data_IF_251441186242
#
_entry.id   IF_251441186242
#
_cell.length_a   1.000
_cell.length_b   1.000
_cell.length_c   1.000
_cell.angle_alpha   90.00
_cell.angle_beta   90.00
_cell.angle_gamma   90.00
#
_symmetry.space_group_name_H-M   'P 1'
#
loop_
_entity.id
_entity.type
_entity.pdbx_description
1 polymer ?
#
# COMPACT_ATOMS: atom_id res chain seq x y z
N UNK A 1 30.73 22.74 12.99
CA UNK A 1 29.38 22.49 11.68
C UNK A 1 28.77 21.29 10.95
N UNK A 2 30.25 20.36 10.75
CA UNK A 2 29.30 18.97 10.83
C UNK A 2 28.49 18.30 11.34
N UNK A 3 28.65 18.23 12.73
CA UNK A 3 27.63 17.31 13.80
C UNK A 3 26.58 17.82 13.55
N UNK A 4 25.70 18.83 13.38
CA UNK A 4 24.58 18.96 13.19
C UNK A 4 23.72 19.17 11.84
N UNK A 5 24.56 18.65 10.63
CA UNK A 5 24.10 18.21 9.36
C UNK A 5 24.09 16.22 9.25
N UNK A 6 25.00 16.20 9.80
CA UNK A 6 25.20 14.56 10.62
C UNK A 6 24.03 13.95 11.16
N UNK A 7 23.48 15.09 12.16
CA UNK A 7 21.71 14.57 13.29
C UNK A 7 20.84 15.06 12.45
N UNK A 8 20.88 15.94 11.51
CA UNK A 8 19.32 16.26 10.60
C UNK A 8 19.43 15.18 9.52
N UNK A 9 20.62 14.41 8.99
CA UNK A 9 20.77 13.50 8.09
C UNK A 9 19.91 12.26 8.62
N UNK A 10 20.25 11.68 9.84
CA UNK A 10 20.15 10.84 10.70
C UNK A 10 19.19 10.33 10.99
N UNK A 11 18.35 11.72 11.49
CA UNK A 11 16.71 11.54 11.63
C UNK A 11 15.75 11.69 10.88
N UNK A 12 16.36 12.17 9.63
CA UNK A 12 15.46 12.17 8.68
C UNK A 12 15.22 10.77 8.10
N UNK A 13 16.97 9.83 7.93
CA UNK A 13 16.69 8.76 7.43
C UNK A 13 15.81 7.28 8.67
N UNK A 14 15.65 8.10 9.49
CA UNK A 14 14.96 6.94 10.72
C UNK A 14 13.46 7.52 10.64
N UNK A 15 12.86 8.92 10.03
CA UNK A 15 11.81 9.10 10.08
C UNK A 15 11.35 8.10 8.73
N UNK A 16 12.12 8.08 7.76
CA UNK A 16 12.03 7.59 6.39
C UNK A 16 11.72 5.97 6.68
N UNK A 17 12.37 5.18 7.86
CA UNK A 17 12.07 3.84 7.98
C UNK A 17 11.37 3.61 8.32
N UNK A 18 10.62 4.55 10.02
CA UNK A 18 9.53 4.36 10.32
C UNK A 18 8.45 4.56 9.96
N UNK A 19 8.02 5.38 8.87
CA UNK A 19 7.16 5.61 7.89
C UNK A 19 6.70 4.34 7.29
N UNK A 20 8.13 3.78 6.60
CA UNK A 20 8.26 2.98 5.59
C UNK A 20 7.64 1.28 6.46
N UNK A 21 8.16 1.04 7.88
CA UNK A 21 8.06 -0.11 8.71
C UNK A 21 6.14 -0.14 8.83
N UNK A 22 5.82 1.38 9.25
CA UNK A 22 4.27 1.61 9.21
C UNK A 22 3.27 1.27 7.97
N UNK A 23 3.88 1.66 6.79
CA UNK A 23 3.19 1.40 5.42
C UNK A 23 2.76 -0.18 5.65
N UNK A 24 4.22 -0.74 5.60
CA UNK A 24 4.02 -2.26 5.43
C UNK A 24 3.51 -3.32 6.45
N UNK A 25 3.47 -2.83 7.61
CA UNK A 25 2.59 -3.05 9.19
C UNK A 25 3.82 -3.97 9.53
N UNK A 26 5.10 -4.34 9.04
CA UNK A 26 5.94 -5.17 9.76
C UNK A 26 7.56 -5.36 8.58
N UNK A 27 7.84 -5.57 9.20
CA UNK A 27 9.71 -5.71 8.59
C UNK A 27 10.07 -6.92 8.86
N UNK A 28 10.98 -7.96 8.26
CA UNK A 28 10.91 -9.59 8.37
C UNK A 28 12.87 -9.37 7.56
N UNK A 29 13.55 -9.81 8.41
CA UNK A 29 14.90 -9.83 7.90
C UNK A 29 16.23 -8.99 8.85
N UNK A 30 17.11 -9.09 8.63
CA UNK A 30 18.00 -8.42 9.23
C UNK A 30 17.73 -6.88 9.84
N UNK A 31 17.75 -6.38 10.76
CA UNK A 31 17.74 -5.01 11.53
C UNK A 31 19.25 -4.21 11.01
N UNK A 32 18.79 -3.11 10.26
CA UNK A 32 19.52 -2.15 9.66
C UNK A 32 19.63 -1.38 10.87
N UNK A 33 20.81 -0.54 10.54
CA UNK A 33 21.33 0.24 11.28
C UNK A 33 20.03 1.59 12.22
N UNK A 34 19.52 1.56 10.58
CA UNK A 34 18.39 3.17 10.63
C UNK A 34 17.11 2.14 11.05
N UNK A 35 16.91 0.94 10.78
CA UNK A 35 15.75 0.59 11.65
C UNK A 35 16.30 0.17 13.64
N UNK A 36 17.43 0.07 13.38
CA UNK A 36 17.80 0.05 14.89
C UNK A 36 17.51 1.17 15.72
N UNK A 37 17.49 2.76 15.00
CA UNK A 37 17.29 3.80 15.35
C UNK A 37 15.65 3.97 15.94
N UNK A 38 14.92 3.61 15.03
CA UNK A 38 13.63 3.46 15.40
C UNK A 38 13.06 2.40 16.61
N UNK A 39 13.83 1.18 17.15
CA UNK A 39 13.84 0.46 17.80
C UNK A 39 13.69 1.37 19.38
N UNK A 40 15.74 1.93 19.05
CA UNK A 40 15.95 2.58 20.17
C UNK A 40 15.10 3.40 20.74
N UNK A 41 14.15 4.47 19.41
CA UNK A 41 13.15 5.17 19.68
C UNK A 41 12.02 4.50 20.64
N UNK A 42 11.81 3.69 21.11
CA UNK A 42 10.61 2.80 21.46
C UNK A 42 9.50 2.98 20.05
N UNK A 43 10.01 3.44 19.05
CA UNK A 43 8.97 3.27 17.34
C UNK A 43 8.79 1.90 17.21
N UNK A 44 9.48 1.37 17.19
CA UNK A 44 9.22 -0.02 16.72
C UNK A 44 9.63 -0.86 18.25
N UNK A 45 9.17 -2.60 17.62
CA UNK A 45 9.57 -3.65 18.88
C UNK A 45 10.33 -4.71 17.87
N UNK A 46 11.32 -5.13 17.88
CA UNK A 46 11.70 -6.53 17.44
C UNK A 46 11.56 -7.77 18.32
N UNK A 47 11.38 -8.86 17.65
CA UNK A 47 10.57 -9.88 17.86
C UNK A 47 11.04 -11.07 16.87
N UNK A 48 12.39 -11.77 17.23
CA UNK A 48 12.96 -12.79 16.42
C UNK A 48 13.54 -12.57 15.25
N UNK A 49 12.76 -12.45 13.96
CA UNK A 49 13.28 -11.78 12.80
C UNK A 49 12.90 -10.92 12.15
N UNK A 50 10.94 -10.70 13.65
CA UNK A 50 10.61 -9.79 12.81
C UNK A 50 10.66 -8.13 13.48
N UNK A 51 10.45 -7.03 12.97
CA UNK A 51 10.03 -5.54 13.56
C UNK A 51 8.58 -4.99 13.99
N UNK A 52 8.20 -4.74 14.70
CA UNK A 52 6.81 -4.31 14.31
C UNK A 52 6.89 -2.62 14.66
N UNK A 53 5.37 -1.63 14.53
CA UNK A 53 5.55 -0.24 15.04
C UNK A 53 5.13 -0.88 16.34
N UNK A 54 5.41 -0.04 17.24
CA UNK A 54 4.63 0.07 18.65
C UNK A 54 3.34 1.34 18.32
N UNK A 55 2.02 1.55 18.99
CA UNK A 55 1.24 2.43 18.45
C UNK A 55 1.91 3.62 18.58
N UNK A 56 3.10 4.34 19.30
CA UNK A 56 3.79 5.50 19.45
C UNK A 56 3.97 5.39 18.20
N UNK A 57 4.93 4.70 17.77
CA UNK A 57 5.58 4.72 16.26
C UNK A 57 4.40 5.11 15.12
N UNK A 58 3.25 4.26 15.06
CA UNK A 58 2.01 4.37 14.25
C UNK A 58 2.06 5.47 14.28
N UNK A 59 1.37 6.49 15.69
CA UNK A 59 0.73 8.19 15.37
C UNK A 59 2.21 8.57 15.42
N UNK A 60 3.63 8.35 14.99
CA UNK A 60 4.50 9.48 14.78
C UNK A 60 4.71 9.27 13.42
N UNK A 61 4.79 8.46 13.12
CA UNK A 61 4.62 7.87 11.45
C UNK A 61 3.15 8.59 10.51
N UNK A 62 2.14 8.79 11.32
CA UNK A 62 0.92 9.32 10.85
C UNK A 62 1.32 10.96 11.15
N UNK A 63 1.58 11.19 12.03
CA UNK A 63 2.27 12.98 11.89
C UNK A 63 3.13 13.38 10.97
N UNK A 64 4.09 12.26 10.53
CA UNK A 64 5.13 12.78 9.53
C UNK A 64 4.69 12.94 8.24
N UNK A 65 3.57 11.90 7.94
CA UNK A 65 3.16 11.94 6.63
C UNK A 65 1.81 12.62 6.64
N UNK A 66 1.16 13.07 7.64
CA UNK A 66 -0.31 13.94 7.73
C UNK A 66 -0.02 15.08 6.20
N UNK A 67 -0.86 15.26 5.20
CA UNK A 67 -0.70 16.65 4.44
C UNK A 67 -1.52 17.80 5.17
N UNK A 68 -0.97 19.24 5.24
CA UNK A 68 -1.61 20.23 5.84
C UNK A 68 -2.87 20.03 5.11
N UNK A 69 -4.18 20.73 5.90
CA UNK A 69 -5.44 21.00 5.99
C UNK A 69 -5.65 21.82 4.42
N UNK A 70 -6.52 21.74 3.40
CA UNK A 70 -6.97 22.31 2.14
C UNK A 70 -5.66 22.75 1.40
N UNK A 71 -4.61 21.80 1.30
CA UNK A 71 -3.68 21.95 0.42
C UNK A 71 -3.76 21.07 -0.93
N UNK A 72 -3.31 21.56 -2.01
CA UNK A 72 -3.38 21.02 -3.54
C UNK A 72 -2.81 19.23 -3.35
N UNK A 73 -2.03 19.07 -2.35
CA UNK A 73 -1.45 17.89 -2.44
C UNK A 73 -2.89 17.15 -1.69
N UNK A 74 -3.57 17.61 -0.83
CA UNK A 74 -4.28 16.63 0.38
C UNK A 74 -5.61 16.46 -0.54
N UNK A 75 -6.00 17.70 -1.30
CA UNK A 75 -6.98 17.15 -2.32
C UNK A 75 -6.44 16.54 -2.89
N UNK A 76 -5.60 16.66 -3.78
CA UNK A 76 -5.38 15.60 -4.98
C UNK A 76 -5.30 14.42 -4.51
N UNK A 77 -4.71 13.85 -2.89
CA UNK A 77 -4.81 12.58 -2.29
C UNK A 77 -6.34 12.14 -2.43
N UNK A 78 -6.93 13.06 -1.57
CA UNK A 78 -8.64 12.89 -1.51
C UNK A 78 -9.47 12.50 -2.41
N UNK A 79 -9.00 13.00 -3.75
CA UNK A 79 -9.87 13.05 -5.36
C UNK A 79 -9.47 11.40 -5.07
N UNK A 80 -7.42 10.94 -4.91
CA UNK A 80 -7.43 9.71 -5.62
C UNK A 80 -8.28 8.47 -4.65
N UNK A 81 -8.34 8.89 -3.35
CA UNK A 81 -9.07 7.94 -2.18
C UNK A 81 -10.50 7.59 -2.55
N UNK A 82 -11.04 8.68 -3.20
CA UNK A 82 -12.39 8.74 -3.62
C UNK A 82 -12.62 7.62 -4.84
N UNK A 83 -11.47 7.72 -5.66
CA UNK A 83 -11.64 7.21 -7.46
C UNK A 83 -10.96 6.04 -7.01
N UNK A 84 -9.96 5.46 -6.49
CA UNK A 84 -9.50 4.43 -5.52
C UNK A 84 -10.44 3.66 -5.15
N UNK A 85 -11.11 3.41 -4.12
CA UNK A 85 -12.38 3.01 -3.11
C UNK A 85 -13.11 1.94 -4.13
N UNK A 86 -13.69 2.04 -5.04
CA UNK A 86 -14.64 1.16 -6.31
C UNK A 86 -13.41 0.43 -6.84
N UNK A 87 -12.09 0.66 -7.37
CA UNK A 87 -11.52 -0.11 -7.63
C UNK A 87 -10.79 -0.87 -6.60
N UNK A 88 -10.22 -1.01 -5.34
CA UNK A 88 -10.18 -1.55 -4.43
C UNK A 88 -11.26 -2.63 -4.16
N UNK A 89 -12.58 -2.41 -4.08
CA UNK A 89 -13.28 -3.54 -4.53
C UNK A 89 -13.34 -4.26 -5.31
N UNK A 90 -13.15 -4.26 -6.35
CA UNK A 90 -12.77 -4.76 -7.50
C UNK A 90 -11.30 -5.76 -7.08
N UNK A 91 -10.44 -4.99 -6.97
CA UNK A 91 -9.36 -5.81 -6.56
C UNK A 91 -9.40 -7.24 -5.97
N UNK A 92 -10.31 -6.80 -4.00
CA UNK A 92 -10.58 -7.63 -3.70
C UNK A 92 -11.37 -8.95 -4.39
N UNK A 93 -11.92 -8.48 -4.91
CA UNK A 93 -13.09 -9.56 -5.31
C UNK A 93 -12.35 -10.20 -6.66
N UNK A 94 -11.08 -10.25 -7.32
CA UNK A 94 -10.67 -10.31 -8.29
C UNK A 94 -9.24 -11.06 -7.45
N UNK A 95 -8.64 -11.07 -6.81
CA UNK A 95 -8.13 -11.69 -5.64
C UNK A 95 -8.57 -12.65 -4.50
N UNK A 96 -9.80 -13.13 -4.01
CA UNK A 96 -10.56 -14.02 -3.77
C UNK A 96 -10.90 -14.87 -5.25
N UNK A 97 -11.56 -14.64 -6.21
CA UNK A 97 -11.47 -15.60 -7.72
C UNK A 97 -10.00 -16.04 -7.70
N UNK A 98 -9.24 -15.42 -7.61
CA UNK A 98 -7.71 -15.86 -8.46
C UNK A 98 -7.53 -17.10 -6.87
N UNK A 99 -8.19 -16.76 -6.03
CA UNK A 99 -7.60 -17.84 -4.82
C UNK A 99 -8.46 -19.22 -4.75
N UNK A 100 -9.77 -18.58 -5.08
CA UNK A 100 -10.84 -19.60 -4.69
C UNK A 100 -12.01 -19.74 -6.16
N UNK A 101 -12.42 -20.68 -6.28
CA UNK A 101 -13.69 -20.52 -7.55
C UNK A 101 -14.76 -20.12 -7.19
N UNK A 102 -15.81 -19.87 -8.08
CA UNK A 102 -16.90 -19.55 -7.38
C UNK A 102 -17.85 -20.66 -6.37
N UNK A 103 -17.37 -21.96 -6.68
CA UNK A 103 -17.90 -23.53 -5.78
C UNK A 103 -17.34 -23.06 -4.54
N UNK A 104 -16.46 -22.04 -4.13
CA UNK A 104 -15.57 -21.93 -3.12
C UNK A 104 -14.17 -23.18 -2.92
N UNK A 105 -14.00 -23.69 -3.71
CA UNK A 105 -12.93 -24.64 -3.70
C UNK A 105 -11.82 -23.93 -3.96
N UNK A 106 -10.48 -24.38 -3.70
CA UNK A 106 -8.99 -23.31 -4.43
C UNK A 106 -9.34 -23.69 -5.75
N UNK A 107 -8.79 -22.35 -6.13
CA UNK A 107 -8.36 -22.33 -7.45
C UNK A 107 -6.88 -23.11 -7.94
N UNK A 108 -6.91 -24.62 -8.33
CA UNK A 108 -6.03 -25.21 -8.50
C UNK A 108 -5.28 -24.94 -10.19
N UNK A 109 -5.37 -23.65 -10.60
CA UNK A 109 -4.93 -23.08 -11.71
C UNK A 109 -4.64 -24.34 -13.30
N UNK A 110 -5.88 -25.19 -12.95
CA UNK A 110 -5.83 -25.92 -14.29
C UNK A 110 -6.74 -25.17 -15.79
N UNK A 111 -7.08 -24.66 -15.16
CA UNK A 111 -7.89 -23.94 -16.39
C UNK A 111 -7.48 -22.80 -16.41
N UNK A 112 -6.64 -22.67 -17.72
CA UNK A 112 -6.05 -21.29 -18.06
C UNK A 112 -6.91 -20.51 -19.11
N UNK A 113 -8.17 -20.84 -19.38
CA UNK A 113 -9.12 -19.77 -19.53
C UNK A 113 -10.09 -19.30 -18.84
N UNK A 114 -9.74 -19.65 -17.03
CA UNK A 114 -10.35 -19.33 -16.49
C UNK A 114 -9.46 -17.50 -16.13
N UNK A 115 -7.67 -18.30 -15.57
CA UNK A 115 -7.19 -17.45 -15.33
C UNK A 115 -6.72 -17.00 -15.87
N UNK A 116 -7.00 -16.88 -17.22
CA UNK A 116 -6.71 -15.78 -18.75
C UNK A 116 -7.72 -14.65 -18.35
N UNK A 117 -9.20 -14.64 -17.79
CA UNK A 117 -9.96 -13.97 -17.57
C UNK A 117 -9.82 -12.81 -16.58
N UNK A 118 -9.37 -13.64 -15.77
CA UNK A 118 -8.59 -13.57 -14.29
C UNK A 118 -7.37 -12.10 -14.63
N UNK A 119 -7.10 -12.49 -15.48
CA UNK A 119 -5.73 -11.39 -16.04
C UNK A 119 -6.62 -10.61 -16.26
N UNK A 120 -7.34 -10.55 -17.26
CA UNK A 120 -7.85 -9.13 -18.58
C UNK A 120 -8.22 -8.50 -17.60
N UNK A 121 -9.06 -8.88 -16.48
CA UNK A 121 -9.69 -7.96 -15.22
C UNK A 121 -8.68 -7.33 -14.65
N UNK A 122 -7.63 -8.08 -13.93
CA UNK A 122 -6.47 -7.19 -13.38
C UNK A 122 -5.56 -6.13 -14.66
N UNK A 123 -5.69 -6.53 -15.58
CA UNK A 123 -5.07 -5.17 -16.90
C UNK A 123 -6.08 -4.15 -16.69
N UNK A 124 -7.29 -4.18 -16.20
CA UNK A 124 -8.48 -2.93 -16.28
C UNK A 124 -8.13 -2.52 -15.21
N UNK A 125 -8.22 -2.82 -14.15
CA UNK A 125 -8.08 -2.38 -12.86
C UNK A 125 -6.17 -1.72 -12.81
N UNK A 126 -5.49 -2.29 -13.31
CA UNK A 126 -4.40 -1.88 -13.54
C UNK A 126 -3.92 -0.42 -13.93
N UNK A 127 -4.45 -0.37 -15.20
CA UNK A 127 -4.56 0.64 -15.99
C UNK A 127 -5.44 1.83 -15.74
N UNK A 128 -6.60 1.89 -14.73
CA UNK A 128 -7.28 2.66 -14.14
C UNK A 128 -6.83 2.95 -12.96
N UNK A 129 -6.15 2.16 -11.95
CA UNK A 129 -5.00 2.53 -10.78
C UNK A 129 -4.09 3.63 -11.35
N UNK A 130 -3.24 3.11 -12.30
CA UNK A 130 -1.90 3.72 -13.22
C UNK A 130 -2.41 5.01 -13.79
N UNK A 131 -3.48 5.28 -13.79
CA UNK A 131 -4.12 6.86 -14.39
C UNK A 131 -4.22 7.52 -13.25
N UNK A 132 -5.17 7.36 -12.52
CA UNK A 132 -4.99 7.95 -11.14
C UNK A 132 -3.67 8.31 -10.23
N UNK A 133 -2.73 7.23 -9.84
CA UNK A 133 -1.66 7.61 -9.93
C UNK A 133 -0.89 8.37 -10.34
N UNK A 134 -0.78 8.33 -11.97
CA UNK A 134 -0.18 9.90 -12.70
C UNK A 134 -1.10 11.16 -12.57
N UNK A 135 -2.10 10.87 -11.90
CA UNK A 135 -2.70 12.51 -11.70
C UNK A 135 -2.64 12.68 -10.89
N UNK A 136 -2.73 12.39 -9.40
CA UNK A 136 -2.37 12.49 -8.10
C UNK A 136 -0.86 12.86 -7.84
N UNK A 137 0.01 12.11 -8.70
CA UNK A 137 1.45 12.13 -8.67
C UNK A 137 1.90 13.48 -9.39
N UNK A 138 0.74 14.25 -9.67
CA UNK A 138 1.53 16.04 -10.09
C UNK A 138 1.91 16.63 -8.80
N UNK A 139 1.01 16.36 -7.64
CA UNK A 139 0.69 17.24 -6.50
C UNK A 139 1.61 16.08 -5.51
N UNK A 140 1.20 15.08 -5.68
CA UNK A 140 1.82 14.66 -4.18
C UNK A 140 2.98 13.17 -5.07
N UNK A 141 4.63 13.44 -5.20
CA UNK A 141 5.26 12.91 -5.74
C UNK A 141 5.18 11.06 -4.92
N UNK A 142 5.27 11.10 -4.18
CA UNK A 142 5.35 9.94 -3.44
C UNK A 142 4.24 8.45 -4.20
N UNK A 143 3.28 9.40 -4.59
CA UNK A 143 2.40 8.28 -4.84
C UNK A 143 2.92 7.47 -6.28
N UNK A 144 3.61 8.18 -7.11
CA UNK A 144 4.27 7.64 -8.57
C UNK A 144 5.13 6.08 -7.82
N UNK A 145 5.96 6.36 -7.08
CA UNK A 145 6.97 4.98 -6.76
C UNK A 145 5.61 3.59 -6.33
N UNK A 146 4.60 4.10 -6.18
CA UNK A 146 4.02 2.66 -6.03
C UNK A 146 3.17 2.36 -7.72
N UNK A 147 3.13 3.31 -8.42
CA UNK A 147 2.81 3.22 -9.89
C UNK A 147 4.00 1.99 -10.18
N UNK A 148 5.06 2.49 -9.62
CA UNK A 148 6.68 1.30 -10.63
C UNK A 148 6.68 0.70 -9.80
N UNK A 149 6.31 0.33 -8.40
CA UNK A 149 6.06 -0.64 -7.73
C UNK A 149 4.93 -1.81 -8.40
N UNK A 150 3.82 -1.57 -8.25
CA UNK A 150 3.08 -2.49 -8.91
C UNK A 150 2.96 -2.64 -10.34
N UNK A 151 3.40 -2.30 -11.54
CA UNK A 151 4.00 -2.58 -12.61
C UNK A 151 5.00 -3.66 -12.46
N UNK A 152 6.40 -3.12 -11.56
CA UNK A 152 7.37 -4.69 -11.09
C UNK A 152 6.37 -5.65 -10.96
N UNK A 153 5.26 -5.35 -9.63
CA UNK A 153 4.57 -6.54 -9.27
C UNK A 153 3.60 -7.66 -10.37
N UNK A 154 3.22 -6.53 -11.64
CA UNK A 154 2.34 -7.45 -12.51
C UNK A 154 3.30 -7.67 -13.08
N UNK A 155 4.71 -7.68 -13.89
CA UNK A 155 5.42 -8.17 -14.53
C UNK A 155 6.12 -9.44 -13.84
N UNK A 156 5.90 -9.26 -12.64
CA UNK A 156 6.39 -10.78 -12.03
C UNK A 156 5.76 -11.30 -12.28
N UNK A 157 4.32 -11.53 -12.12
CA UNK A 157 3.19 -12.26 -12.47
C UNK A 157 3.05 -12.93 -13.93
N UNK A 158 3.45 -11.83 -14.73
CA UNK A 158 3.36 -12.11 -15.86
C UNK A 158 4.42 -13.45 -16.32
N UNK A 159 5.56 -13.14 -15.59
CA UNK A 159 7.17 -13.61 -16.04
C UNK A 159 6.80 -15.00 -15.00
N UNK A 160 5.13 -15.85 -14.99
CA UNK A 160 4.69 -17.26 -14.09
C UNK A 160 5.09 -17.24 -12.78
N UNK A 161 5.10 -15.83 -12.03
CA UNK A 161 5.32 -16.25 -10.42
C UNK A 161 3.56 -15.95 -10.23
N UNK A 162 3.03 -16.42 -10.16
CA UNK A 162 1.55 -16.73 -9.71
C UNK A 162 1.42 -16.61 -8.41
N UNK A 163 1.90 -16.81 -7.41
CA UNK A 163 1.55 -16.68 -6.41
C UNK A 163 2.21 -15.08 -5.83
N UNK A 164 2.89 -14.28 -6.90
CA UNK A 164 2.88 -12.64 -6.89
C UNK A 164 1.88 -11.74 -6.62
N UNK A 165 0.25 -12.64 -7.31
CA UNK A 165 -0.73 -11.66 -7.01
C UNK A 165 -1.49 -11.89 -5.96
N UNK A 166 -1.50 -12.39 -5.34
CA UNK A 166 -1.74 -12.41 -3.49
C UNK A 166 -1.27 -13.01 -2.60
N UNK A 167 0.04 -13.54 -2.64
CA UNK A 167 0.73 -14.00 -1.41
C UNK A 167 1.42 -12.53 -0.64
N UNK A 168 1.06 -12.70 0.72
CA UNK A 168 1.43 -11.91 1.55
C UNK A 168 2.92 -12.21 2.05
N UNK A 169 3.56 -12.71 1.59
CA UNK A 169 4.98 -13.16 1.51
C UNK A 169 5.66 -12.17 1.28
N UNK A 170 5.74 -11.61 -0.09
CA UNK A 170 6.06 -11.43 -1.24
C UNK A 170 5.30 -10.25 -1.34
N UNK A 171 6.73 -9.13 -1.97
CA UNK A 171 6.29 -8.35 -2.20
C UNK A 171 5.29 -8.14 -3.48
N UNK A 172 4.38 -8.46 -3.37
CA UNK A 172 3.34 -9.30 -4.80
C UNK A 172 2.13 -7.90 -4.73
N UNK A 173 1.31 -8.09 -6.30
CA UNK A 173 0.07 -6.83 -6.11
C UNK A 173 -0.39 -6.53 -5.33
N UNK A 174 -1.25 -7.61 -4.37
CA UNK A 174 -1.91 -7.08 -3.72
C UNK A 174 -1.04 -6.60 -2.12
N UNK A 175 -0.24 -7.16 -2.39
CA UNK A 175 0.87 -6.51 -1.09
C UNK A 175 1.32 -4.88 -1.67
N UNK A 176 1.84 -4.29 -2.01
CA UNK A 176 1.98 -3.33 -2.72
C UNK A 176 0.55 -2.45 -2.73
N UNK A 177 -0.57 -3.20 -3.10
CA UNK A 177 -1.66 -2.08 -3.35
C UNK A 177 -1.98 -2.02 -1.81
N UNK A 178 -1.98 -2.79 -0.93
CA UNK A 178 -2.44 -2.75 0.35
C UNK A 178 -1.20 -1.37 1.30
N UNK A 179 0.33 -1.49 0.45
CA UNK A 179 0.72 -0.38 0.99
C UNK A 179 -0.02 0.61 0.72
N UNK A 180 -0.45 0.96 -0.76
CA UNK A 180 -0.71 2.36 -1.24
C UNK A 180 -1.59 2.67 -0.61
N UNK A 181 -2.80 1.75 -0.52
CA UNK A 181 -3.75 2.32 0.08
C UNK A 181 -3.26 2.85 1.90
N UNK A 182 -2.98 2.12 2.53
CA UNK A 182 -2.45 2.49 3.78
C UNK A 182 -1.48 4.27 4.00
N UNK A 183 -0.69 3.68 2.88
CA UNK A 183 -0.17 5.15 2.69
C UNK A 183 -1.23 6.59 2.58
N UNK A 184 -1.74 6.33 1.64
CA UNK A 184 -3.22 7.19 1.81
C UNK A 184 -4.02 7.64 2.81
N UNK A 185 -4.26 6.90 3.02
CA UNK A 185 -4.72 6.65 4.57
C UNK A 185 -4.12 7.37 5.41
N UNK A 186 -3.28 7.29 6.10
CA UNK A 186 -1.75 7.82 6.48
C UNK A 186 -1.69 9.37 5.95
N UNK A 187 -1.71 9.66 4.93
CA UNK A 187 -1.72 11.31 4.52
C UNK A 187 -3.19 11.93 4.90
N UNK A 188 -3.93 11.54 4.59
CA UNK A 188 -5.01 12.35 5.20
C UNK A 188 -5.72 11.97 6.44
N UNK A 189 -5.51 11.24 7.21
CA UNK A 189 -5.63 11.15 8.57
C UNK A 189 -7.17 10.15 8.65
N UNK A 190 -7.53 9.59 7.73
CA UNK A 190 -8.64 9.14 7.59
C UNK A 190 -8.69 7.62 8.32
N UNK A 191 -9.21 7.31 9.38
CA UNK A 191 -9.41 6.26 10.19
C UNK A 191 -9.71 4.87 9.29
N UNK A 192 -9.43 3.61 10.23
CA UNK A 192 -10.29 2.22 9.07
C UNK A 192 -11.71 2.62 9.28
N UNK A 193 -12.71 2.81 10.05
CA UNK A 193 -13.55 3.18 10.05
C UNK A 193 -14.44 3.88 9.46
N UNK A 194 -13.70 5.21 8.90
CA UNK A 194 -14.27 6.12 8.10
C UNK A 194 -13.70 5.83 6.44
N UNK A 195 -13.05 4.98 6.71
CA UNK A 195 -12.12 4.36 5.11
C UNK A 195 -13.46 3.26 4.63
N UNK A 196 -13.50 2.40 5.44
CA UNK A 196 -14.85 1.84 4.81
C UNK A 196 -16.32 2.07 5.00
N UNK A 197 -16.76 2.79 5.75
CA UNK A 197 -17.58 3.46 5.76
C UNK A 197 -18.01 4.33 4.23
N UNK A 198 -16.65 5.06 3.60
CA UNK A 198 -16.32 5.93 2.65
C UNK A 198 -16.61 4.84 1.48
N UNK A 199 -15.75 3.81 1.45
CA UNK A 199 -15.90 2.43 0.04
C UNK A 199 -17.56 1.76 -0.04
N UNK A 200 -18.56 1.72 1.35
CA UNK A 200 -19.50 1.54 1.41
C UNK A 200 -20.50 2.16 0.75
N UNK A 201 -20.02 3.78 0.79
CA UNK A 201 -21.20 4.88 0.35
C UNK A 201 -21.07 4.72 -1.18
N UNK A 202 -19.32 4.74 -1.94
CA UNK A 202 -19.38 5.34 -2.74
C UNK A 202 -19.55 4.27 -4.08
N UNK A 203 -19.69 2.64 -3.36
CA UNK A 203 -19.92 1.35 -4.04
C UNK A 203 -21.30 1.89 -4.38
N UNK A 204 -22.13 1.74 -3.42
CA UNK A 204 -23.43 1.40 -3.60
C UNK A 204 -24.10 2.83 -4.17
N UNK A 205 -23.37 4.38 -4.35
CA UNK A 205 -24.21 5.27 -5.25
C UNK A 205 -23.78 5.03 -6.78
N UNK A 206 -22.61 4.32 -6.65
CA UNK A 206 -22.14 3.77 -8.22
C UNK A 206 -23.27 2.51 -8.85
N UNK A 207 -24.40 2.25 -8.19
CA UNK A 207 -25.03 1.02 -8.58
C UNK A 207 -26.88 1.76 -9.04
N UNK A 208 -26.28 2.98 -8.74
CA UNK A 208 -27.78 3.67 -9.23
C UNK A 208 -27.80 4.72 -10.48
#
# INVERSE_FOLDING_TARGET
>A
MNDLATNTSTQATASSELVGLVVKGMFRGPVSPELQLVIDAGDAVAKGPMVMPTPAGISAAGALVRLPEGSDEEKAVNDFLHAFLPVNRRLRELCTAWQCRPDGSVNDHSDAQYDARIRDQLDDIHTDVSKMLRRAGKQSADLLAYRDQLNVALERFDGGDTASLTSPLTDGYHTVWMWLHQHVLMMLGVTRAEDEALEEKLVAGSAE
#
